data_IF_704641258992
#
_entry.id   IF_704641258992
#
_cell.length_a   1.000
_cell.length_b   1.000
_cell.length_c   1.000
_cell.angle_alpha   90.00
_cell.angle_beta   90.00
_cell.angle_gamma   90.00
#
_symmetry.space_group_name_H-M   'P 1'
#
loop_
_entity.id
_entity.type
_entity.pdbx_description
1 polymer ?
#
# COMPACT_ATOMS: atom_id res chain seq x y z
N UNK A 1 -54.08 -20.33 -9.78
CA UNK A 1 -53.15 -19.84 -10.87
C UNK A 1 -52.23 -18.81 -9.61
N UNK A 2 -51.00 -19.88 -9.95
CA UNK A 2 -49.61 -19.19 -9.59
C UNK A 2 -49.45 -17.99 -8.50
N UNK A 3 -48.76 -18.28 -7.74
CA UNK A 3 -47.51 -17.74 -6.86
C UNK A 3 -46.50 -16.92 -7.49
N UNK A 4 -45.92 -16.29 -7.72
CA UNK A 4 -45.16 -15.46 -8.26
C UNK A 4 -43.61 -15.26 -7.15
N UNK A 5 -43.21 -16.30 -6.98
CA UNK A 5 -41.63 -15.86 -6.30
C UNK A 5 -41.52 -14.52 -6.04
N UNK A 6 -41.41 -14.29 -4.39
CA UNK A 6 -40.31 -13.56 -4.04
C UNK A 6 -38.70 -13.62 -4.76
N UNK A 7 -38.62 -13.06 -5.70
CA UNK A 7 -37.16 -12.67 -5.85
C UNK A 7 -35.81 -11.58 -5.58
N UNK A 8 -36.24 -10.59 -4.59
CA UNK A 8 -35.09 -10.13 -4.27
C UNK A 8 -33.97 -11.32 -4.44
N UNK A 9 -33.10 -10.51 -5.39
CA UNK A 9 -31.69 -11.05 -6.06
C UNK A 9 -30.89 -10.39 -4.41
N UNK A 10 -30.27 -12.29 -3.72
CA UNK A 10 -29.08 -11.71 -3.47
C UNK A 10 -28.27 -10.57 -3.89
N UNK A 11 -27.80 -9.66 -3.11
CA UNK A 11 -26.81 -8.58 -3.56
C UNK A 11 -26.25 -9.47 -2.52
N UNK A 12 -25.18 -10.07 -3.01
CA UNK A 12 -23.61 -10.51 -2.57
C UNK A 12 -23.78 -9.36 -1.70
N UNK A 13 -23.21 -10.43 -0.24
CA UNK A 13 -22.59 -9.82 1.16
C UNK A 13 -20.87 -8.95 0.52
N UNK A 14 -21.01 -7.72 -0.35
CA UNK A 14 -19.61 -7.03 -0.36
C UNK A 14 -19.56 -6.00 1.28
N UNK A 15 -18.53 -6.78 2.05
CA UNK A 15 -18.29 -6.11 3.19
C UNK A 15 -17.93 -4.71 2.53
N UNK A 16 -19.30 -3.35 2.46
CA UNK A 16 -19.33 -2.40 2.47
C UNK A 16 -18.58 -1.42 3.43
N UNK A 17 -17.20 -0.87 3.86
CA UNK A 17 -16.71 -0.40 4.59
C UNK A 17 -18.08 1.31 4.89
N UNK A 18 -17.83 1.51 6.21
CA UNK A 18 -19.10 2.57 6.60
C UNK A 18 -18.36 3.53 6.77
N UNK A 19 -16.92 4.07 7.30
CA UNK A 19 -16.45 5.11 7.79
C UNK A 19 -14.84 4.49 7.65
N UNK A 20 -13.75 5.45 7.32
CA UNK A 20 -12.35 5.74 7.69
C UNK A 20 -12.39 6.09 8.56
N UNK A 21 -13.50 7.15 9.54
CA UNK A 21 -13.10 7.28 10.96
C UNK A 21 -11.93 8.58 10.74
N UNK A 22 -11.71 9.53 9.65
CA UNK A 22 -10.75 10.52 9.53
C UNK A 22 -11.64 11.50 8.81
N UNK A 23 -11.79 12.64 9.49
CA UNK A 23 -12.54 13.61 8.64
C UNK A 23 -12.45 14.07 7.64
N UNK A 24 -13.27 14.55 7.11
CA UNK A 24 -12.76 14.65 4.87
C UNK A 24 -12.31 13.78 4.15
N UNK A 25 -12.45 12.50 4.94
CA UNK A 25 -11.58 11.57 4.04
C UNK A 25 -13.03 10.73 3.94
N UNK A 26 -13.63 10.37 2.35
CA UNK A 26 -15.31 10.27 1.87
C UNK A 26 -14.49 8.41 2.00
N UNK A 27 -15.48 7.45 1.87
CA UNK A 27 -15.32 5.79 1.60
C UNK A 27 -15.45 5.29 0.51
N UNK A 28 -14.76 5.03 -0.37
CA UNK A 28 -14.98 5.21 -2.02
C UNK A 28 -14.77 3.57 -2.21
N UNK A 29 -16.24 3.32 -2.54
CA UNK A 29 -17.40 1.75 -2.78
C UNK A 29 -15.95 0.56 -3.56
N UNK A 30 -15.45 1.73 -4.71
CA UNK A 30 -14.65 0.83 -5.64
C UNK A 30 -13.30 1.27 -6.02
N UNK A 31 -12.40 1.48 -4.53
CA UNK A 31 -11.34 1.98 -4.25
C UNK A 31 -10.33 1.27 -5.46
N UNK A 32 -10.21 -0.35 -5.19
CA UNK A 32 -9.47 -1.29 -6.13
C UNK A 32 -9.17 -0.58 -7.51
N UNK A 33 -10.77 0.06 -8.21
CA UNK A 33 -10.31 -0.36 -9.56
C UNK A 33 -9.91 1.05 -9.89
N UNK A 34 -10.41 2.48 -8.92
CA UNK A 34 -9.63 3.60 -8.47
C UNK A 34 -8.12 3.59 -8.95
N UNK A 35 -7.91 2.62 -7.73
CA UNK A 35 -6.24 2.66 -7.45
C UNK A 35 -5.59 1.90 -8.64
N UNK A 36 -6.23 1.38 -9.19
CA UNK A 36 -5.39 0.20 -10.41
C UNK A 36 -5.52 1.67 -11.53
N UNK A 37 -6.81 2.50 -11.44
CA UNK A 37 -6.11 3.49 -12.48
C UNK A 37 -5.39 4.23 -12.82
N UNK A 38 -5.51 5.17 -11.54
CA UNK A 38 -4.48 5.85 -11.09
C UNK A 38 -2.90 5.59 -11.02
N UNK A 39 -3.03 4.15 -10.15
CA UNK A 39 -1.18 3.45 -10.51
C UNK A 39 -0.67 3.46 -12.08
N UNK A 40 -1.62 2.80 -13.12
CA UNK A 40 -1.30 2.77 -14.57
C UNK A 40 -1.39 4.30 -14.98
N UNK A 41 -1.81 5.18 -14.59
CA UNK A 41 -1.95 6.72 -14.88
C UNK A 41 -0.09 6.89 -14.80
N UNK A 42 -0.26 7.33 -13.45
CA UNK A 42 1.15 7.41 -12.80
C UNK A 42 2.51 6.45 -13.52
N UNK A 43 2.40 5.19 -13.96
CA UNK A 43 3.16 4.84 -14.60
C UNK A 43 3.37 5.07 -15.91
N UNK A 44 2.31 5.66 -17.04
CA UNK A 44 2.80 6.19 -18.02
C UNK A 44 3.01 7.62 -18.24
N UNK A 45 2.47 8.74 -17.08
CA UNK A 45 2.71 9.85 -16.99
C UNK A 45 4.27 10.20 -16.65
N UNK A 46 4.98 9.01 -15.66
CA UNK A 46 5.82 9.17 -15.33
C UNK A 46 7.49 8.93 -16.38
N UNK A 47 7.12 8.26 -17.36
CA UNK A 47 8.03 8.47 -18.35
C UNK A 47 8.68 9.56 -18.68
N UNK A 48 7.91 10.32 -19.15
CA UNK A 48 8.40 12.10 -19.20
C UNK A 48 9.69 12.37 -18.22
N UNK A 49 10.00 11.79 -17.60
CA UNK A 49 11.29 11.98 -16.20
C UNK A 49 12.34 11.16 -16.74
N UNK A 50 13.20 11.46 -17.01
CA UNK A 50 14.38 10.78 -17.23
C UNK A 50 14.77 9.23 -16.19
N UNK A 51 15.20 8.58 -16.90
CA UNK A 51 15.64 7.24 -16.22
C UNK A 51 16.55 6.85 -14.96
N UNK A 52 17.62 7.76 -15.32
CA UNK A 52 18.58 7.80 -14.41
C UNK A 52 18.12 8.57 -12.68
N UNK A 53 17.42 9.19 -12.88
CA UNK A 53 16.32 10.19 -11.56
C UNK A 53 16.00 9.38 -10.78
N UNK A 54 16.86 9.48 -9.38
CA UNK A 54 16.27 9.08 -8.04
C UNK A 54 14.68 8.86 -8.32
N UNK A 55 14.05 10.05 -8.01
CA UNK A 55 12.70 10.32 -8.21
C UNK A 55 12.50 9.04 -8.95
N UNK A 56 12.60 8.85 -10.38
CA UNK A 56 11.84 7.65 -11.28
C UNK A 56 11.65 6.60 -10.64
N UNK A 57 12.98 6.26 -10.68
CA UNK A 57 12.87 4.94 -9.66
C UNK A 57 12.39 4.54 -8.72
N UNK A 58 12.31 5.77 -7.61
CA UNK A 58 11.38 5.25 -6.48
C UNK A 58 10.06 5.34 -6.71
N UNK A 59 9.13 6.13 -7.46
CA UNK A 59 7.81 6.24 -7.87
C UNK A 59 7.79 5.13 -9.02
N UNK A 60 8.25 4.16 -9.57
CA UNK A 60 7.79 3.26 -10.67
C UNK A 60 8.46 2.03 -9.40
N UNK A 61 8.93 2.11 -8.67
CA UNK A 61 9.31 0.72 -7.53
C UNK A 61 8.16 0.70 -6.62
N UNK A 62 7.48 1.47 -5.77
CA UNK A 62 6.45 1.53 -5.07
C UNK A 62 5.71 1.89 -6.23
N UNK A 63 4.99 2.42 -6.93
CA UNK A 63 3.96 2.08 -8.23
C UNK A 63 3.88 0.63 -8.27
N UNK A 64 4.98 -0.01 -8.77
CA UNK A 64 4.69 -1.15 -9.56
C UNK A 64 4.53 -2.30 -8.51
N UNK A 65 4.86 -2.06 -7.34
CA UNK A 65 4.66 -3.16 -6.07
C UNK A 65 3.05 -2.89 -5.55
N UNK A 66 2.67 -1.87 -4.98
CA UNK A 66 1.82 -1.21 -5.34
C UNK A 66 0.07 -1.77 -6.48
N UNK A 67 0.39 -1.45 -7.21
CA UNK A 67 -0.34 -2.21 -8.23
C UNK A 67 -0.25 -3.42 -8.58
N UNK A 68 0.61 -4.50 -8.21
CA UNK A 68 0.56 -5.41 -8.15
C UNK A 68 -0.27 -6.08 -7.04
N UNK A 69 -0.29 -5.67 -6.20
CA UNK A 69 -1.08 -6.40 -4.47
C UNK A 69 -2.30 -5.70 -4.88
N UNK A 70 -2.88 -4.67 -5.56
CA UNK A 70 -3.92 -4.28 -6.01
C UNK A 70 -4.79 -5.48 -7.32
N UNK A 71 -3.48 -5.89 -8.00
CA UNK A 71 -3.73 -6.53 -9.05
C UNK A 71 -4.78 -8.46 -7.95
N UNK A 72 -3.33 -8.69 -7.64
CA UNK A 72 -3.70 -9.88 -6.75
C UNK A 72 -4.85 -10.42 -6.04
N UNK A 73 -4.92 -8.87 -4.97
CA UNK A 73 -6.20 -9.36 -3.80
C UNK A 73 -7.03 -8.42 -4.11
N UNK A 74 -8.45 -9.21 -4.09
CA UNK A 74 -9.85 -8.54 -4.26
C UNK A 74 -10.29 -7.31 -3.20
N UNK A 75 -10.34 -8.14 -2.25
CA UNK A 75 -10.57 -7.40 -1.04
C UNK A 75 -9.77 -6.27 -0.26
N UNK A 76 -10.55 -5.04 0.15
CA UNK A 76 -9.91 -3.88 0.48
C UNK A 76 -8.78 -3.96 1.84
N UNK A 77 -9.82 -4.70 3.06
CA UNK A 77 -8.72 -5.38 4.18
C UNK A 77 -7.76 -6.07 3.64
N UNK A 78 -7.61 -6.99 2.67
CA UNK A 78 -6.24 -7.61 2.58
C UNK A 78 -5.61 -6.86 1.42
N UNK A 79 -5.79 -5.55 1.24
CA UNK A 79 -5.16 -4.51 0.36
C UNK A 79 -4.44 -3.81 1.54
N UNK A 80 -4.98 -3.08 2.66
CA UNK A 80 -4.46 -2.58 3.26
C UNK A 80 -3.87 -3.46 4.36
N UNK A 81 -3.78 -4.63 4.65
CA UNK A 81 -3.24 -5.46 5.81
C UNK A 81 -1.85 -6.12 4.88
N UNK A 82 -1.76 -5.97 3.01
CA UNK A 82 -0.77 -6.50 2.51
C UNK A 82 0.26 -5.61 2.74
N UNK A 83 -0.27 -3.99 2.57
CA UNK A 83 0.35 -2.87 1.85
C UNK A 83 0.86 -2.19 3.30
N UNK A 84 0.18 -2.32 4.19
CA UNK A 84 0.58 -2.04 5.66
C UNK A 84 1.20 -0.40 5.42
N UNK A 85 0.44 0.26 4.85
CA UNK A 85 0.59 1.79 4.64
C UNK A 85 -0.93 2.57 4.62
N UNK A 86 -1.66 2.35 6.11
CA UNK A 86 -2.73 3.03 5.78
C UNK A 86 -4.01 2.36 5.19
N UNK A 87 -5.07 3.05 5.34
CA UNK A 87 -6.24 2.56 4.54
C UNK A 87 -6.22 2.90 3.07
N UNK A 88 -7.10 2.37 2.17
CA UNK A 88 -7.15 2.45 0.80
C UNK A 88 -7.37 3.78 -0.09
N UNK A 89 -8.80 4.40 1.23
CA UNK A 89 -8.64 6.00 1.05
C UNK A 89 -7.77 6.98 0.79
N UNK A 90 -6.85 6.87 1.68
CA UNK A 90 -5.75 7.06 2.04
C UNK A 90 -4.47 7.13 0.49
N UNK A 91 -4.07 5.78 0.35
CA UNK A 91 -3.57 5.46 -0.95
C UNK A 91 -4.46 6.14 -1.87
N UNK A 92 -5.35 6.59 -2.19
CA UNK A 92 -6.11 7.04 -3.63
C UNK A 92 -5.47 8.40 -3.54
N UNK A 93 -5.53 8.82 -2.25
CA UNK A 93 -5.12 10.70 -2.10
C UNK A 93 -3.67 10.51 -2.43
N UNK A 94 -2.76 9.68 -1.98
CA UNK A 94 -1.47 9.78 -2.10
C UNK A 94 -1.17 9.63 -3.72
N UNK A 95 -1.59 8.64 -4.28
CA UNK A 95 -1.73 8.35 -5.63
C UNK A 95 -2.31 10.12 -6.73
N UNK A 96 -2.89 10.29 -5.89
CA UNK A 96 -3.70 11.26 -6.80
C UNK A 96 -2.65 12.78 -6.56
N UNK A 97 -1.98 12.83 -5.40
CA UNK A 97 -1.19 14.07 -5.41
C UNK A 97 -0.06 13.45 -6.26
N UNK A 98 0.44 12.26 -6.06
CA UNK A 98 1.58 12.09 -6.94
C UNK A 98 1.25 12.87 -8.60
N UNK A 99 0.42 12.06 -8.94
CA UNK A 99 -0.30 12.55 -9.94
C UNK A 99 0.22 13.88 -10.26
N UNK A 100 -0.56 14.82 -9.09
CA UNK A 100 -0.18 16.37 -9.44
C UNK A 100 1.14 16.34 -9.12
N UNK A 101 1.91 15.65 -8.38
CA UNK A 101 3.31 16.12 -8.26
C UNK A 101 4.17 15.58 -9.73
N UNK A 102 4.32 15.09 -10.55
CA UNK A 102 4.59 15.18 -11.23
C UNK A 102 4.21 15.09 -12.92
N UNK A 103 3.22 16.54 -12.51
CA UNK A 103 2.65 17.44 -13.60
C UNK A 103 3.73 18.94 -12.91
N UNK A 104 3.89 18.67 -12.06
CA UNK A 104 4.81 20.07 -11.27
C UNK A 104 6.48 19.65 -11.96
N UNK A 105 7.29 18.23 -11.52
CA UNK A 105 7.93 18.09 -12.05
C UNK A 105 8.53 18.07 -13.38
N UNK A 106 7.25 17.70 -14.56
CA UNK A 106 7.60 18.05 -16.17
C UNK A 106 7.31 19.79 -15.81
N UNK A 107 6.82 20.32 -15.41
CA UNK A 107 6.59 21.66 -15.69
C UNK A 107 8.52 22.35 -15.35
N UNK A 108 8.85 22.17 -13.79
CA UNK A 108 9.72 22.83 -13.65
C UNK A 108 11.54 22.21 -13.90
N UNK A 109 11.06 20.76 -14.40
CA UNK A 109 11.97 19.59 -14.53
C UNK A 109 13.91 20.09 -13.38
N UNK A 110 13.30 19.94 -12.41
CA UNK A 110 14.04 19.84 -11.42
C UNK A 110 15.60 19.30 -11.63
N UNK A 111 15.75 18.46 -12.69
CA UNK A 111 16.77 17.36 -12.66
C UNK A 111 17.88 17.54 -13.26
N UNK A 112 19.07 16.43 -13.32
CA UNK A 112 20.74 17.09 -13.27
C UNK A 112 20.91 17.87 -12.40
N UNK A 113 22.11 17.66 -12.28
CA UNK A 113 23.04 18.72 -10.98
C UNK A 113 24.23 19.32 -11.91
N UNK A 114 24.34 20.97 -11.77
CA UNK A 114 25.19 21.63 -12.08
C UNK A 114 26.93 20.94 -11.91
N UNK A 115 27.84 21.57 -12.19
CA UNK A 115 29.01 21.48 -12.48
C UNK A 115 29.49 21.91 -11.36
N UNK A 116 29.03 23.21 -10.44
CA UNK A 116 29.38 23.84 -9.90
C UNK A 116 28.56 23.75 -8.48
N UNK A 117 27.63 22.34 -8.32
CA UNK A 117 27.04 22.63 -7.31
C UNK A 117 27.66 21.36 -5.90
N UNK A 118 27.25 22.57 -4.84
CA UNK A 118 28.16 22.05 -3.67
C UNK A 118 26.89 21.73 -2.85
N UNK A 119 27.34 21.00 -2.11
CA UNK A 119 26.41 20.11 -1.36
C UNK A 119 27.15 19.88 0.66
N UNK A 120 26.83 21.01 0.81
CA UNK A 120 27.29 20.83 2.47
C UNK A 120 26.84 19.82 3.64
N UNK A 121 27.27 18.27 3.58
CA UNK A 121 26.49 17.51 4.29
C UNK A 121 27.02 17.54 6.30
N UNK A 122 26.14 18.75 6.85
CA UNK A 122 26.19 19.02 8.30
C UNK A 122 25.92 18.04 8.70
N UNK A 123 26.96 17.05 9.58
CA UNK A 123 26.21 15.97 10.68
C UNK A 123 26.48 16.94 12.23
N UNK A 124 25.52 16.75 13.09
CA UNK A 124 25.81 16.48 14.30
C UNK A 124 25.21 15.34 14.85
N UNK A 125 26.46 14.64 15.68
CA UNK A 125 26.17 13.72 16.48
C UNK A 125 26.03 13.62 17.89
N UNK A 126 25.60 14.86 17.87
CA UNK A 126 25.31 15.05 19.69
C UNK A 126 24.14 14.60 20.26
N UNK A 127 24.07 13.44 20.87
CA UNK A 127 23.15 12.66 21.87
C UNK A 127 21.89 13.46 22.13
N UNK A 128 20.60 13.54 21.59
CA UNK A 128 19.60 14.14 22.16
C UNK A 128 18.96 13.55 23.22
N UNK A 129 18.44 14.18 24.36
CA UNK A 129 18.01 13.99 25.53
C UNK A 129 16.79 13.00 25.91
N UNK A 130 16.77 11.81 26.23
CA UNK A 130 15.25 11.28 26.27
C UNK A 130 13.66 11.94 26.26
N UNK A 131 13.82 12.84 27.34
CA UNK A 131 12.68 13.58 27.57
C UNK A 131 12.79 14.34 26.29
N UNK A 132 13.09 14.66 25.61
CA UNK A 132 13.32 15.35 23.97
C UNK A 132 12.23 14.86 23.10
N UNK A 133 10.94 15.69 22.80
CA UNK A 133 10.28 15.40 21.76
C UNK A 133 11.06 14.34 20.14
N UNK A 134 11.09 13.48 20.44
CA UNK A 134 11.83 12.89 18.83
C UNK A 134 10.82 11.76 18.19
N UNK A 135 10.92 11.61 17.58
CA UNK A 135 10.31 11.03 16.04
C UNK A 135 10.47 9.82 16.37
N UNK A 136 9.37 8.41 17.24
CA UNK A 136 9.85 7.52 17.50
C UNK A 136 8.97 6.40 16.25
N UNK A 137 9.94 5.21 15.62
CA UNK A 137 9.05 4.74 14.89
C UNK A 137 8.08 4.14 15.01
N UNK A 138 6.77 4.13 14.73
CA UNK A 138 5.95 3.01 15.16
C UNK A 138 6.07 1.67 15.09
N UNK A 139 5.12 0.74 16.15
CA UNK A 139 5.18 -0.31 16.09
C UNK A 139 5.60 -1.10 14.19
N UNK A 140 6.55 -2.11 14.48
CA UNK A 140 6.73 -2.68 12.41
C UNK A 140 5.76 -4.02 12.92
N UNK A 141 5.59 -4.26 11.63
CA UNK A 141 4.47 -5.41 11.36
C UNK A 141 4.98 -6.67 12.10
N UNK A 142 4.05 -7.31 12.52
CA UNK A 142 4.08 -8.64 13.24
C UNK A 142 5.02 -9.67 12.76
N UNK A 143 5.00 -9.61 11.23
CA UNK A 143 5.94 -10.59 10.30
C UNK A 143 7.42 -10.44 10.50
N UNK A 144 7.69 -9.08 10.77
CA UNK A 144 9.26 -8.94 11.16
C UNK A 144 9.26 -9.42 11.97
N UNK A 145 9.20 -9.03 13.37
CA UNK A 145 9.16 -9.75 14.56
C UNK A 145 9.38 -11.59 14.43
N UNK A 146 8.24 -11.86 13.93
CA UNK A 146 8.41 -13.56 13.12
C UNK A 146 9.52 -13.98 12.60
N UNK A 147 9.84 -12.69 11.70
CA UNK A 147 11.01 -13.67 10.60
C UNK A 147 12.04 -13.25 11.79
N UNK A 148 12.73 -12.19 12.54
CA UNK A 148 13.71 -12.06 13.09
C UNK A 148 13.76 -13.70 14.42
N UNK A 149 12.87 -13.36 14.81
CA UNK A 149 13.02 -14.60 15.92
C UNK A 149 13.56 -15.89 15.49
N UNK A 150 12.47 -16.28 14.06
CA UNK A 150 13.52 -17.04 12.90
C UNK A 150 14.47 -17.09 12.45
N UNK A 151 14.81 -16.20 12.92
CA UNK A 151 16.71 -15.89 12.22
C UNK A 151 17.46 -16.27 13.53
N UNK A 152 17.08 -15.49 14.59
CA UNK A 152 18.04 -15.54 15.75
C UNK A 152 17.93 -17.57 15.94
N UNK A 153 17.16 -18.43 15.77
CA UNK A 153 16.55 -19.52 16.18
C UNK A 153 17.24 -20.43 15.17
N UNK A 154 18.06 -19.92 13.70
CA UNK A 154 18.79 -20.61 12.92
C UNK A 154 17.19 -21.24 12.37
N UNK A 155 15.71 -20.82 12.03
CA UNK A 155 14.61 -21.85 11.47
C UNK A 155 14.44 -21.28 10.60
N UNK A 156 15.25 -20.14 9.69
CA UNK A 156 14.78 -19.44 8.72
C UNK A 156 14.36 -20.37 7.38
N UNK A 157 14.72 -21.84 7.08
CA UNK A 157 14.85 -22.04 6.33
C UNK A 157 13.02 -22.67 6.36
N UNK A 158 12.93 -23.02 7.29
CA UNK A 158 11.43 -23.75 7.71
C UNK A 158 10.01 -22.35 8.02
N UNK A 159 10.55 -21.46 8.42
CA UNK A 159 9.52 -19.88 8.42
C UNK A 159 9.24 -19.66 7.16
N UNK A 160 10.92 -19.74 6.63
CA UNK A 160 10.26 -19.62 4.62
C UNK A 160 9.84 -21.05 3.63
N UNK A 161 9.61 -21.48 4.14
CA UNK A 161 8.63 -22.60 3.64
C UNK A 161 6.79 -22.94 4.38
N UNK A 162 6.98 -21.99 5.33
CA UNK A 162 5.55 -21.67 6.03
C UNK A 162 5.04 -21.08 5.18
N UNK A 163 5.71 -19.57 5.11
CA UNK A 163 4.83 -18.59 4.47
C UNK A 163 4.68 -18.86 3.21
N UNK A 164 5.01 -19.81 2.27
CA UNK A 164 4.68 -19.86 0.95
C UNK A 164 3.47 -21.04 0.84
N UNK A 165 3.27 -21.97 2.00
CA UNK A 165 1.72 -22.53 2.51
C UNK A 165 0.74 -21.91 2.77
N UNK A 166 0.51 -20.94 3.15
CA UNK A 166 -0.01 -20.03 4.08
C UNK A 166 -0.81 -19.48 2.73
N UNK A 167 -1.41 -19.69 1.72
CA UNK A 167 -2.78 -19.37 1.01
C UNK A 167 -4.20 -19.23 1.54
N UNK A 168 -4.64 -18.79 2.46
CA UNK A 168 -5.97 -19.26 3.18
C UNK A 168 -6.31 -19.89 1.92
N UNK A 169 -6.69 -21.31 2.83
CA UNK A 169 -7.72 -22.26 2.33
C UNK A 169 -9.20 -21.44 2.69
N UNK A 170 -9.66 -21.54 1.90
CA UNK A 170 -11.69 -21.25 1.75
C UNK A 170 -12.03 -22.44 2.36
N UNK A 171 -12.44 -22.21 3.94
CA UNK A 171 -12.93 -22.86 4.72
C UNK A 171 -14.42 -22.46 4.24
N UNK A 172 -15.12 -23.77 3.54
CA UNK A 172 -15.79 -24.25 3.18
C UNK A 172 -16.91 -24.55 4.85
N UNK A 173 -17.81 -23.93 4.92
CA UNK A 173 -18.91 -24.18 6.42
C UNK A 173 -19.27 -25.86 6.44
N UNK A 174 -19.17 -26.35 6.75
CA UNK A 174 -19.81 -27.69 6.84
C UNK A 174 -21.43 -27.90 7.30
N UNK A 175 -22.02 -27.67 6.87
CA UNK A 175 -23.33 -27.91 7.26
C UNK A 175 -23.57 -29.28 8.14
N UNK A 176 -23.76 -28.92 10.01
CA UNK A 176 -24.01 -29.59 10.77
C UNK A 176 -25.68 -29.76 10.98
N UNK A 177 -26.38 -30.75 11.01
CA UNK A 177 -27.46 -31.01 11.23
C UNK A 177 -27.87 -30.72 12.95
N UNK A 178 -29.11 -29.94 13.21
CA UNK A 178 -29.73 -30.31 14.20
C UNK A 178 -30.80 -29.67 14.30
#
# INVERSE_FOLDING_TARGET
MFLRRVARPLMMMAKVKETTGIVGLEVVPNAREVLIGLYNKTLEEIKAVPEDEGYRKAVESFTRHRLKVCQEEEDWEAIEKRLGCGQVEELIEEAQDELKLIGHMNEWKPWGIPDDYECEVIENDAPVPKHIPLHRPGPLPEEFYKTLEAVDTGTLKDAIASSKKEDPEITSGEAQAK
#
